data_IF_602759609189
#
_entry.id   IF_602759609189
#
_cell.length_a   1.000
_cell.length_b   1.000
_cell.length_c   1.000
_cell.angle_alpha   90.00
_cell.angle_beta   90.00
_cell.angle_gamma   90.00
#
_symmetry.space_group_name_H-M   'P 1'
#
loop_
_entity.id
_entity.type
_entity.pdbx_description
1 polymer ?
#
# COMPACT_ATOMS: atom_id res chain seq x y z
N UNK A 1 -18.01 12.70 4.18
CA UNK A 1 -17.37 11.59 2.91
C UNK A 1 -15.91 11.78 3.46
N UNK A 2 -15.50 10.71 4.38
CA UNK A 2 -14.64 10.40 4.94
C UNK A 2 -13.25 9.44 4.30
N UNK A 3 -12.26 10.29 3.91
CA UNK A 3 -11.19 9.43 3.30
C UNK A 3 -10.71 8.57 4.47
N UNK A 4 -10.22 7.24 3.65
CA UNK A 4 -9.85 6.01 4.27
C UNK A 4 -8.56 5.99 4.27
N UNK A 5 -7.57 6.14 5.39
CA UNK A 5 -6.25 6.01 4.76
C UNK A 5 -5.88 4.32 5.95
N UNK A 6 -5.27 3.82 4.95
CA UNK A 6 -4.93 2.11 4.79
C UNK A 6 -2.92 2.17 5.27
N UNK A 7 -3.07 1.59 6.46
CA UNK A 7 -1.91 1.53 7.18
C UNK A 7 -0.66 -0.01 6.55
N UNK A 8 -0.09 -0.47 6.13
CA UNK A 8 0.97 -1.82 6.24
C UNK A 8 2.11 -1.10 6.78
N UNK A 9 2.37 -1.80 8.09
CA UNK A 9 3.91 -1.76 9.02
C UNK A 9 3.93 -3.22 9.12
N UNK A 10 4.64 -3.85 9.27
CA UNK A 10 5.44 -5.13 9.67
C UNK A 10 5.58 -4.97 11.44
N UNK A 11 4.84 -5.98 11.89
CA UNK A 11 4.33 -6.46 13.12
C UNK A 11 6.14 -6.52 13.78
N UNK A 12 5.97 -6.20 14.94
CA UNK A 12 7.55 -6.18 15.33
C UNK A 12 8.54 -7.36 15.47
N UNK A 13 7.60 -8.26 15.91
CA UNK A 13 7.92 -9.98 15.78
C UNK A 13 8.10 -10.67 14.17
N UNK A 14 7.73 -9.81 13.68
CA UNK A 14 7.30 -10.32 11.77
C UNK A 14 9.02 -10.67 11.12
N UNK A 15 9.38 -12.12 10.96
CA UNK A 15 10.34 -12.40 10.71
C UNK A 15 10.29 -11.42 8.95
N UNK A 16 11.42 -10.59 8.64
CA UNK A 16 11.40 -10.40 7.43
C UNK A 16 12.21 -10.85 6.69
N UNK A 17 12.21 -12.34 6.96
CA UNK A 17 13.33 -13.03 5.80
C UNK A 17 12.12 -13.97 5.06
N UNK A 18 10.82 -14.14 5.76
CA UNK A 18 9.96 -15.17 5.46
C UNK A 18 7.98 -14.17 5.35
N UNK A 19 8.11 -13.25 5.22
CA UNK A 19 6.83 -12.67 5.56
C UNK A 19 7.35 -11.22 5.54
N UNK A 20 7.28 -10.74 4.36
CA UNK A 20 7.40 -9.01 3.59
C UNK A 20 6.28 -8.85 3.36
N UNK A 21 5.29 -7.87 3.96
CA UNK A 21 4.20 -7.01 4.16
C UNK A 21 4.45 -6.73 2.15
N UNK A 22 3.19 -7.37 1.64
CA UNK A 22 3.22 -7.32 0.03
C UNK A 22 1.92 -5.87 -0.44
N UNK A 23 2.52 -5.21 -1.12
CA UNK A 23 1.57 -4.08 -1.56
C UNK A 23 1.88 -3.87 -3.11
N UNK A 24 0.38 -3.81 -4.02
CA UNK A 24 0.35 -4.38 -5.67
C UNK A 24 -0.59 -3.71 -5.82
N UNK A 25 -1.28 -4.38 -7.11
CA UNK A 25 -2.42 -3.97 -8.00
C UNK A 25 -3.65 -4.79 -7.28
N UNK A 26 -3.87 -5.52 -6.56
CA UNK A 26 -5.04 -6.23 -5.98
C UNK A 26 -5.37 -5.05 -4.77
N UNK A 27 -3.90 -4.96 -3.94
CA UNK A 27 -4.46 -4.00 -2.92
C UNK A 27 -4.90 -2.47 -3.39
N UNK A 28 -4.77 -2.10 -4.50
CA UNK A 28 -5.02 -0.89 -4.82
C UNK A 28 -6.31 -0.91 -5.01
N UNK A 29 -6.87 -1.79 -6.30
CA UNK A 29 -7.99 -2.72 -6.44
C UNK A 29 -9.01 -2.54 -5.11
N UNK A 30 -8.78 -3.00 -4.01
CA UNK A 30 -9.63 -2.73 -2.97
C UNK A 30 -9.63 -1.56 -2.68
N UNK A 31 -8.51 -0.85 -2.40
CA UNK A 31 -8.62 0.56 -1.48
C UNK A 31 -9.56 1.47 -2.21
N UNK A 32 -9.45 0.94 -3.87
CA UNK A 32 -10.18 1.58 -4.70
C UNK A 32 -11.96 1.47 -4.57
N UNK A 33 -12.19 0.75 -4.35
CA UNK A 33 -13.28 0.22 -3.88
C UNK A 33 -13.77 0.38 -2.80
N UNK A 34 -12.87 0.48 -2.02
CA UNK A 34 -13.38 1.08 -0.43
C UNK A 34 -13.19 2.71 -0.49
N UNK A 35 -13.35 3.32 -1.26
CA UNK A 35 -13.07 4.86 -1.08
C UNK A 35 -11.86 5.40 -0.34
N UNK A 36 -11.06 3.98 -0.31
CA UNK A 36 -9.74 4.90 0.43
C UNK A 36 -8.62 6.10 -0.54
N UNK A 37 -8.22 6.79 0.42
CA UNK A 37 -7.55 8.07 -0.04
C UNK A 37 -5.85 8.02 -0.49
N UNK A 38 -5.67 7.02 0.53
CA UNK A 38 -3.83 6.70 0.47
C UNK A 38 -3.67 5.75 1.43
N UNK A 39 -2.76 5.57 1.14
CA UNK A 39 -1.63 4.13 1.86
C UNK A 39 -0.42 4.50 2.54
N UNK A 40 -0.16 4.23 3.74
CA UNK A 40 1.32 4.55 4.31
C UNK A 40 1.77 2.88 4.40
N UNK A 41 2.92 3.18 3.89
CA UNK A 41 4.22 2.07 3.94
C UNK A 41 5.62 2.07 4.58
N UNK A 42 6.06 1.31 5.54
CA UNK A 42 7.19 1.26 5.83
C UNK A 42 8.43 1.08 5.04
N UNK A 43 9.24 1.87 4.69
CA UNK A 43 10.41 1.63 4.05
C UNK A 43 11.22 0.06 4.37
N UNK A 44 11.26 -0.67 3.31
CA UNK A 44 12.61 -1.47 3.79
C UNK A 44 11.52 -2.75 4.12
N UNK A 45 10.43 -2.63 4.40
CA UNK A 45 9.42 -3.60 5.58
C UNK A 45 8.26 -3.85 4.28
N UNK A 46 8.31 -3.35 3.31
CA UNK A 46 7.33 -3.73 2.30
C UNK A 46 7.74 -3.93 0.92
N UNK A 47 7.19 -4.64 0.40
CA UNK A 47 7.09 -4.88 -0.81
C UNK A 47 6.32 -4.54 -1.77
N UNK A 48 6.82 -3.89 -2.94
CA UNK A 48 5.94 -3.33 -4.11
C UNK A 48 5.62 -4.36 -5.31
N UNK A 49 4.91 -4.52 -5.57
CA UNK A 49 4.13 -5.23 -6.64
C UNK A 49 4.30 -4.73 -7.46
N UNK A 50 4.55 -4.95 -8.80
CA UNK A 50 4.20 -4.28 -10.01
C UNK A 50 4.47 -3.01 -9.98
N UNK A 51 5.69 -2.29 -9.26
CA UNK A 51 5.81 -0.89 -9.16
C UNK A 51 5.25 0.76 -10.10
N UNK A 52 5.06 0.00 -11.32
CA UNK A 52 4.78 0.68 -12.59
C UNK A 52 3.16 1.03 -12.46
N UNK A 53 2.79 0.02 -12.21
CA UNK A 53 1.29 -0.41 -12.29
C UNK A 53 0.49 0.51 -10.96
N UNK A 54 1.28 0.06 -9.97
CA UNK A 54 0.89 0.21 -9.03
C UNK A 54 0.55 1.98 -8.92
N UNK A 55 2.06 2.57 -8.98
CA UNK A 55 2.11 3.74 -9.23
C UNK A 55 0.86 4.35 -9.87
N UNK A 56 0.70 4.03 -11.43
CA UNK A 56 -0.12 4.38 -12.46
C UNK A 56 -1.59 4.40 -11.98
N UNK A 57 -2.44 3.18 -11.30
CA UNK A 57 -3.30 3.45 -10.44
C UNK A 57 -3.51 4.22 -9.35
N UNK A 58 -2.43 4.64 -8.40
CA UNK A 58 -2.36 5.47 -7.81
C UNK A 58 -3.18 6.50 -7.93
N UNK A 59 -2.09 7.21 -9.25
CA UNK A 59 -2.25 8.66 -9.65
C UNK A 59 -3.40 8.89 -10.52
N UNK A 60 -4.06 7.77 -10.98
CA UNK A 60 -5.53 7.77 -11.54
C UNK A 60 -6.55 8.01 -10.85
N UNK A 61 -6.54 7.08 -9.74
CA UNK A 61 -7.48 7.56 -8.64
C UNK A 61 -7.30 8.17 -7.19
N UNK A 62 -6.13 9.27 -7.77
CA UNK A 62 -6.25 10.32 -6.85
C UNK A 62 -5.32 9.95 -5.51
N UNK A 63 -4.69 8.45 -5.23
CA UNK A 63 -4.80 7.59 -4.10
C UNK A 63 -3.31 7.79 -3.53
N UNK A 64 -2.82 8.97 -2.25
CA UNK A 64 -2.03 9.03 -1.98
C UNK A 64 -0.89 7.76 -1.31
N UNK A 65 0.50 7.48 -2.08
CA UNK A 65 1.21 6.38 -1.34
C UNK A 65 2.38 7.47 -0.53
N UNK A 66 2.27 6.87 0.80
CA UNK A 66 3.33 7.80 1.52
C UNK A 66 4.34 6.53 2.29
N UNK A 67 5.60 6.88 1.97
CA UNK A 67 6.53 5.91 2.24
C UNK A 67 7.21 6.94 3.76
N UNK A 68 7.00 6.18 5.14
CA UNK A 68 7.94 6.49 6.01
C UNK A 68 9.48 5.42 6.37
#
# INVERSE_FOLDING_TARGET
KGGVIVAKTAKPQQDKRFDVPGFGPDTMQSMIHAGATGIVIEAGSTLIIDREKTIAMADEHNITILVK
#
